data_IF_292417631756
#
_entry.id   IF_292417631756
#
_cell.length_a   1.000
_cell.length_b   1.000
_cell.length_c   1.000
_cell.angle_alpha   90.00
_cell.angle_beta   90.00
_cell.angle_gamma   90.00
#
_symmetry.space_group_name_H-M   'P 1'
#
loop_
_entity.id
_entity.type
_entity.pdbx_description
1 polymer ?
#
# COMPACT_ATOMS: atom_id res chain seq x y z
N UNK A 1 -19.94 -9.39 4.16
CA UNK A 1 -20.20 -8.60 4.89
C UNK A 1 -18.74 -8.08 5.66
N UNK A 2 -18.05 -6.87 5.36
CA UNK A 2 -16.90 -6.11 5.91
C UNK A 2 -16.88 -6.31 6.90
N UNK A 3 -16.34 -6.73 8.06
CA UNK A 3 -16.11 -6.01 9.63
C UNK A 3 -14.67 -5.99 10.15
N UNK A 4 -15.26 -5.14 11.29
CA UNK A 4 -13.51 -4.84 11.74
C UNK A 4 -12.95 -5.64 12.45
N UNK A 5 -13.60 -7.46 12.80
CA UNK A 5 -13.09 -8.29 13.70
C UNK A 5 -12.73 -9.37 12.62
N UNK A 6 -12.80 -9.01 11.27
CA UNK A 6 -12.30 -9.77 10.40
C UNK A 6 -10.76 -9.18 9.60
N UNK A 7 -10.33 -8.08 10.52
CA UNK A 7 -8.96 -7.79 10.01
C UNK A 7 -7.97 -9.09 10.43
N UNK A 8 -6.88 -8.90 9.90
CA UNK A 8 -5.97 -9.90 10.55
C UNK A 8 -5.28 -9.69 11.50
N UNK A 9 -5.14 -10.68 12.47
CA UNK A 9 -3.90 -9.94 13.55
C UNK A 9 -2.37 -9.98 12.89
N UNK A 10 -1.59 -8.95 13.20
CA UNK A 10 -0.34 -8.45 12.60
C UNK A 10 -0.51 -7.49 11.57
N UNK A 11 -1.96 -6.90 11.51
CA UNK A 11 -2.01 -5.99 10.13
C UNK A 11 -1.48 -4.56 10.35
N UNK A 12 -0.64 -4.12 11.26
CA UNK A 12 -0.57 -2.95 11.47
C UNK A 12 0.72 -3.27 11.17
N UNK A 13 1.57 -4.16 11.70
CA UNK A 13 3.40 -4.45 11.32
C UNK A 13 3.41 -4.69 9.98
N UNK A 14 2.71 -5.44 9.20
CA UNK A 14 2.27 -6.03 8.10
C UNK A 14 2.50 -4.70 7.28
N UNK A 15 1.51 -3.87 7.34
CA UNK A 15 1.14 -2.29 6.67
C UNK A 15 1.93 -1.59 6.97
N UNK A 16 3.17 -1.22 8.49
CA UNK A 16 3.90 -0.86 8.41
C UNK A 16 5.14 -0.92 7.80
N UNK A 17 5.52 -2.38 7.42
CA UNK A 17 6.90 -2.76 6.03
C UNK A 17 6.05 -2.53 4.54
N UNK A 18 4.55 -2.36 4.71
CA UNK A 18 4.00 -2.65 3.06
C UNK A 18 4.74 -0.66 2.89
N UNK A 19 4.03 0.05 3.79
CA UNK A 19 4.26 1.36 3.48
C UNK A 19 5.55 1.92 3.67
N UNK A 20 6.53 1.28 4.15
CA UNK A 20 7.99 1.76 3.82
C UNK A 20 8.37 1.19 2.68
N UNK A 21 8.05 -0.17 2.45
CA UNK A 21 8.39 -0.75 0.97
C UNK A 21 8.25 0.37 -0.49
N UNK A 22 6.94 0.84 -0.24
CA UNK A 22 6.08 1.55 -1.44
C UNK A 22 6.96 2.52 -1.31
N UNK A 23 7.32 3.71 0.02
CA UNK A 23 7.88 4.44 -0.27
C UNK A 23 9.32 4.64 -0.56
N UNK A 24 10.31 3.19 -0.27
CA UNK A 24 11.21 3.27 -0.80
C UNK A 24 11.09 3.43 -2.83
N UNK A 25 10.21 2.60 -3.04
CA UNK A 25 9.90 2.75 -4.41
C UNK A 25 9.20 3.81 -4.94
N UNK A 26 9.02 4.77 -4.84
CA UNK A 26 8.62 6.21 -5.01
C UNK A 26 7.00 6.22 -4.92
N UNK A 27 6.51 5.60 -4.26
CA UNK A 27 4.78 5.51 -3.97
C UNK A 27 4.52 6.33 -2.87
N UNK A 28 3.98 7.12 -2.33
CA UNK A 28 3.28 7.62 -1.40
C UNK A 28 2.14 7.45 -0.76
N UNK A 29 1.68 6.21 -0.13
CA UNK A 29 0.78 6.06 0.67
C UNK A 29 0.34 6.84 1.63
N UNK A 30 -0.76 6.72 2.11
CA UNK A 30 -1.21 7.32 3.80
C UNK A 30 -0.37 6.70 4.51
N UNK A 31 -0.13 7.10 6.03
CA UNK A 31 0.57 6.62 6.55
C UNK A 31 -0.55 5.73 7.79
N UNK A 32 -1.20 5.31 7.28
CA UNK A 32 -2.30 4.17 8.25
C UNK A 32 -3.30 3.85 6.84
N UNK A 33 -3.02 2.09 7.31
CA UNK A 33 -3.63 1.27 6.62
C UNK A 33 -5.51 1.50 6.69
N UNK A 34 -5.72 2.20 7.95
CA UNK A 34 -7.35 2.55 8.21
C UNK A 34 -8.00 3.77 7.24
N UNK A 35 -6.67 4.78 6.87
CA UNK A 35 -6.79 5.57 5.63
C UNK A 35 -6.97 5.41 4.01
N UNK A 36 -8.13 6.58 3.38
CA UNK A 36 -8.20 5.96 1.80
C UNK A 36 -7.11 6.87 1.21
N UNK A 37 -7.11 6.70 -0.14
CA UNK A 37 -6.20 6.92 -0.98
C UNK A 37 -7.34 7.49 -1.87
N UNK A 38 -6.34 9.03 -2.59
CA UNK A 38 -6.97 9.47 -4.01
C UNK A 38 -6.16 9.66 -4.86
N UNK A 39 -7.04 9.47 -6.26
CA UNK A 39 -6.36 10.17 -7.42
C UNK A 39 -7.06 11.32 -8.02
N UNK A 40 -5.95 12.21 -8.57
CA UNK A 40 -6.30 13.26 -9.67
C UNK A 40 -6.06 13.01 -11.14
N UNK A 41 -6.80 14.26 -11.31
CA UNK A 41 -6.70 14.59 -12.80
C UNK A 41 -4.80 14.57 -13.65
N UNK A 42 -3.95 14.79 -12.54
CA UNK A 42 -2.72 14.86 -12.55
C UNK A 42 -2.24 13.13 -13.11
N UNK A 43 -2.88 12.24 -12.76
CA UNK A 43 -2.38 10.60 -12.35
C UNK A 43 -2.77 10.16 -14.10
N UNK A 44 -1.75 10.17 -14.56
CA UNK A 44 -1.64 9.38 -15.74
C UNK A 44 -1.78 8.18 -16.39
N UNK A 45 -2.24 7.28 -16.40
CA UNK A 45 -2.17 5.77 -16.87
C UNK A 45 -0.79 5.49 -17.12
N UNK A 46 0.20 5.79 -17.64
CA UNK A 46 1.44 5.24 -17.10
C UNK A 46 2.36 5.38 -16.05
N UNK A 47 2.03 6.25 -14.70
CA UNK A 47 2.23 6.77 -13.61
C UNK A 47 1.38 6.01 -12.89
N UNK A 48 0.18 5.46 -12.71
CA UNK A 48 -0.37 4.15 -12.56
C UNK A 48 -0.10 2.87 -12.50
N UNK A 49 0.77 2.57 -13.83
CA UNK A 49 1.03 1.34 -14.28
C UNK A 49 2.48 1.14 -13.43
N UNK A 50 3.24 2.22 -13.43
CA UNK A 50 4.43 1.88 -12.74
C UNK A 50 3.98 1.98 -10.77
N UNK A 51 2.81 2.89 -10.21
CA UNK A 51 2.78 2.47 -8.87
C UNK A 51 2.18 1.00 -9.09
N UNK A 52 1.30 0.75 -9.60
CA UNK A 52 1.01 -0.93 -9.69
C UNK A 52 2.28 -1.89 -8.88
N UNK A 53 3.30 -2.25 -10.44
CA UNK A 53 4.09 -2.47 -10.51
C UNK A 53 5.35 -2.33 -8.82
N UNK A 54 5.41 -0.83 -8.49
CA UNK A 54 6.52 -0.47 -6.92
C UNK A 54 5.28 -1.46 -6.08
N UNK A 55 3.79 -1.12 -6.04
CA UNK A 55 2.95 -1.72 -4.93
C UNK A 55 3.03 -3.14 -4.95
N UNK A 56 3.00 -3.85 -5.65
CA UNK A 56 2.66 -5.62 -6.00
C UNK A 56 4.55 -6.03 -5.42
N UNK A 57 5.37 -5.36 -5.97
CA UNK A 57 6.39 -5.30 -5.46
C UNK A 57 6.63 -5.49 -3.56
N UNK A 58 6.32 -4.29 -3.04
CA UNK A 58 6.39 -3.84 -1.86
C UNK A 58 5.64 -4.26 -0.85
N UNK A 59 4.47 -5.26 -1.52
CA UNK A 59 3.28 -6.04 -0.74
C UNK A 59 4.16 -7.83 -0.38
N UNK A 60 4.93 -8.15 -1.69
CA UNK A 60 5.78 -9.21 -1.62
C UNK A 60 6.95 -8.83 -0.46
N UNK A 61 7.76 -8.28 -0.33
CA UNK A 61 8.56 -7.44 0.42
C UNK A 61 7.70 -7.64 1.81
N UNK A 62 6.91 -7.00 2.12
CA UNK A 62 6.12 -6.99 3.13
C UNK A 62 5.50 -8.18 4.00
N UNK A 63 5.31 -9.04 3.18
CA UNK A 63 5.11 -10.53 3.98
C UNK A 63 6.64 -11.73 3.72
N UNK A 64 7.44 -11.26 3.28
CA UNK A 64 8.71 -12.17 3.81
C UNK A 64 9.12 -11.98 4.63
N UNK A 65 9.10 -10.74 5.53
CA UNK A 65 9.33 -10.37 6.93
C UNK A 65 8.13 -10.26 7.59
#
# INVERSE_FOLDING_TARGET
>A
MRSVAAIPKGQTEWYQRFFHAALGRGVYLPPSGFEVCFVSLAHEPRILDQARVALVEAARDAQAG
#
